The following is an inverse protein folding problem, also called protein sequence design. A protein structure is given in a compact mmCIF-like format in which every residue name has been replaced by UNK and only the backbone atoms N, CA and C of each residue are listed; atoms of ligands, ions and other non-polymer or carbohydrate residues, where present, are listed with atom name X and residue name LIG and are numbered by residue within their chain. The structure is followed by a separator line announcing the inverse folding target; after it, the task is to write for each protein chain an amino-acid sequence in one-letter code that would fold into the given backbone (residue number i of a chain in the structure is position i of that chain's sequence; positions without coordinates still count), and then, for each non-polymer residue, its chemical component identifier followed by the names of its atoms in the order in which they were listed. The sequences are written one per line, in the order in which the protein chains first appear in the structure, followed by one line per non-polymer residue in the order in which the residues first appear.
data_IF_260001862776
#
_entry.id   IF_260001862776
#
_cell.length_a   1.000
_cell.length_b   1.000
_cell.length_c   1.000
_cell.angle_alpha   90.00
_cell.angle_beta   90.00
_cell.angle_gamma   90.00
#
_symmetry.space_group_name_H-M   'P 1'
#
loop_
_entity.id
_entity.type
_entity.pdbx_description
1 polymer ?
#
# COMPACT_ATOMS: atom_id res chain seq x y z
N UNK A 1 -13.14 9.87 0.93
CA UNK A 1 -11.92 9.12 -0.25
C UNK A 1 -11.24 8.76 0.77
N UNK A 2 -10.82 7.54 1.13
CA UNK A 2 -9.92 7.01 1.79
C UNK A 2 -8.14 7.19 0.73
N UNK A 3 -6.92 7.48 1.33
CA UNK A 3 -6.00 7.54 0.65
C UNK A 3 -5.42 6.37 0.29
N UNK A 4 -4.76 6.11 -0.90
CA UNK A 4 -3.82 5.04 -1.31
C UNK A 4 -3.09 4.62 -0.28
N UNK A 5 -2.56 3.38 0.26
CA UNK A 5 -1.04 2.80 1.04
C UNK A 5 -0.38 2.45 -0.09
N UNK A 6 0.89 3.38 0.45
CA UNK A 6 1.90 2.89 0.14
C UNK A 6 2.93 1.87 0.71
N UNK A 7 3.50 0.80 0.08
CA UNK A 7 4.44 0.25 1.09
C UNK A 7 5.94 0.55 0.09
N UNK A 8 6.73 1.81 1.23
CA UNK A 8 8.05 2.10 0.21
C UNK A 8 9.37 1.93 1.06
N UNK A 9 10.28 1.34 0.27
CA UNK A 9 11.56 1.21 1.02
C UNK A 9 12.03 2.53 1.56
N UNK A 10 12.74 2.29 3.27
CA UNK A 10 12.78 3.31 4.34
C UNK A 10 14.27 3.07 4.72
N UNK A 11 15.47 3.29 4.96
CA UNK A 11 16.29 3.21 5.17
C UNK A 11 17.10 1.76 5.29
N UNK A 12 17.28 0.89 6.54
CA UNK A 12 17.29 -0.51 6.59
C UNK A 12 16.07 -0.98 6.40
N UNK A 13 14.52 -0.60 5.86
CA UNK A 13 13.53 -1.26 5.84
C UNK A 13 12.46 -0.67 5.03
N UNK A 14 11.38 -1.31 5.28
CA UNK A 14 10.07 -0.82 4.79
C UNK A 14 8.90 -0.01 5.51
N UNK A 15 8.32 0.94 4.64
CA UNK A 15 7.26 1.96 5.40
C UNK A 15 6.08 1.63 4.90
N UNK A 16 5.10 1.62 5.63
CA UNK A 16 3.71 2.08 4.79
C UNK A 16 3.39 3.71 5.00
N UNK A 17 2.83 3.81 4.14
CA UNK A 17 1.87 4.94 4.72
C UNK A 17 1.17 5.48 3.43
N UNK A 18 0.38 6.16 3.96
CA UNK A 18 -0.59 6.97 3.61
C UNK A 18 -0.61 8.09 2.18
N UNK A 19 -1.05 7.65 1.07
CA UNK A 19 -1.20 8.73 0.08
C UNK A 19 -0.98 10.38 0.62
N UNK A 20 0.10 11.07 0.47
CA UNK A 20 -0.32 12.28 1.07
C UNK A 20 0.55 12.63 2.45
N UNK A 21 0.24 11.26 3.33
CA UNK A 21 0.79 11.80 4.61
C UNK A 21 2.01 12.13 5.04
N UNK A 22 2.48 12.44 6.00
CA UNK A 22 3.90 12.77 6.72
C UNK A 22 4.97 12.14 6.64
N UNK A 23 4.52 11.08 7.44
CA UNK A 23 4.82 9.90 8.43
C UNK A 23 4.16 8.75 8.06
N UNK A 24 5.09 7.69 8.37
CA UNK A 24 4.85 6.14 8.05
C UNK A 24 3.58 5.96 9.31
N UNK A 25 3.13 5.43 9.04
CA UNK A 25 1.75 4.78 10.10
C UNK A 25 3.01 3.27 10.70
N UNK A 26 3.42 2.75 9.85
CA UNK A 26 4.75 1.60 10.27
C UNK A 26 5.67 1.38 9.13
N UNK A 27 6.85 1.25 10.40
CA UNK A 27 8.01 0.62 9.93
C UNK A 27 7.97 -1.05 10.02
N UNK A 28 8.83 -1.63 9.13
CA UNK A 28 8.94 -2.76 9.37
C UNK A 28 10.61 -3.60 8.97
N UNK A 29 11.11 -4.01 8.94
CA UNK A 29 12.33 -4.70 8.72
C UNK A 29 12.26 -5.36 6.94
N UNK A 30 11.17 -6.19 6.84
CA UNK A 30 11.15 -6.84 5.67
C UNK A 30 9.94 -6.00 4.45
N UNK A 31 10.08 -6.38 3.52
CA UNK A 31 8.98 -6.10 2.78
C UNK A 31 7.79 -6.69 2.77
N UNK A 32 7.82 -8.02 2.99
CA UNK A 32 7.04 -9.32 3.34
C UNK A 32 5.94 -8.17 4.19
N UNK A 33 6.69 -8.04 5.43
CA UNK A 33 5.88 -7.60 6.93
C UNK A 33 5.17 -6.35 6.21
N UNK A 34 6.38 -5.34 5.64
CA UNK A 34 5.58 -3.97 5.45
C UNK A 34 4.34 -4.63 4.48
N UNK A 35 4.42 -5.02 3.57
CA UNK A 35 2.96 -6.05 2.38
C UNK A 35 2.23 -6.24 3.24
N UNK A 36 2.43 -7.04 4.60
CA UNK A 36 1.01 -7.98 5.32
C UNK A 36 0.37 -6.51 5.96
N UNK A 37 1.01 -5.65 6.34
CA UNK A 37 0.71 -4.44 7.14
C UNK A 37 -0.36 -3.76 6.42
N UNK A 38 0.40 -3.01 5.15
CA UNK A 38 -0.49 -2.46 4.57
C UNK A 38 -1.91 -3.03 3.27
N UNK A 39 -1.49 -4.62 3.16
CA UNK A 39 -2.89 -5.04 2.93
C UNK A 39 -3.88 -5.12 3.61
N UNK A 40 -3.57 -5.46 5.15
CA UNK A 40 -4.68 -5.09 5.99
C UNK A 40 -5.25 -4.05 6.00
N UNK A 41 -4.44 -3.36 6.13
CA UNK A 41 -4.61 -1.66 5.77
C UNK A 41 -5.63 -1.13 5.29
N UNK A 42 -5.43 -1.30 3.57
CA UNK A 42 -6.05 -1.06 2.58
C UNK A 42 -7.11 -1.90 2.22
N UNK A 43 -7.33 -3.28 3.06
CA UNK A 43 -8.24 -3.88 2.83
C UNK A 43 -9.76 -3.38 3.77
N UNK A 44 -8.79 -2.76 5.21
CA UNK A 44 -10.20 -2.15 6.24
C UNK A 44 -10.52 -0.78 5.49
N UNK A 45 -9.47 -0.21 4.58
CA UNK A 45 -10.15 1.30 4.14
C UNK A 45 -10.88 1.50 2.90
N UNK A 46 -10.98 -0.07 2.25
CA UNK A 46 -11.37 0.08 1.14
C UNK A 46 -10.58 0.88 0.32
N UNK A 47 -9.10 0.71 -0.26
CA UNK A 47 -8.39 1.64 -0.78
C UNK A 47 -7.04 0.58 -2.24
N UNK A 48 -6.32 1.45 -2.65
CA UNK A 48 -5.89 0.56 -3.34
C UNK A 48 -4.43 0.67 -2.30
N UNK A 49 -3.40 -0.81 -2.29
CA UNK A 49 -1.80 -0.36 -1.92
C UNK A 49 -1.30 -1.01 -3.08
N UNK A 50 -0.23 0.28 -3.11
CA UNK A 50 1.16 0.20 -4.05
C UNK A 50 2.69 -0.57 -3.10
N UNK A 51 3.02 -1.03 -3.97
CA UNK A 51 4.41 -1.16 -3.64
C UNK A 51 5.20 -1.34 -4.27
N UNK A 52 6.14 -0.33 -3.64
CA UNK A 52 7.20 0.01 -4.44
C UNK A 52 8.14 -0.98 -4.31
N UNK A 53 9.45 -0.92 -5.22
CA UNK A 53 11.09 -1.46 -4.94
C UNK A 53 12.00 -0.97 -4.53
N UNK A 54 13.23 -1.33 -3.86
CA UNK A 54 14.25 -0.53 -3.58
C UNK A 54 14.53 0.66 -4.64
N UNK A 55 14.26 0.84 -5.99
CA UNK A 55 14.66 1.41 -6.73
C UNK A 55 13.35 2.45 -7.07
N UNK A 56 12.68 2.98 -5.91
CA UNK A 56 11.40 3.34 -5.81
C UNK A 56 10.14 3.71 -6.25
N UNK A 57 10.32 2.15 -7.44
CA UNK A 57 9.16 2.32 -8.80
C UNK A 57 8.23 1.59 -8.29
N UNK A 58 6.69 1.75 -8.46
CA UNK A 58 5.87 0.60 -8.19
C UNK A 58 6.33 -0.69 -9.13
N UNK A 59 5.96 -1.67 -8.14
CA UNK A 59 6.50 -3.06 -8.55
C UNK A 59 5.52 -4.24 -8.48
N UNK A 60 4.37 -3.68 -7.86
CA UNK A 60 2.90 -4.48 -8.01
C UNK A 60 2.25 -3.30 -7.30
N UNK A 61 0.56 -3.38 -7.34
CA UNK A 61 -0.63 -3.20 -7.12
C UNK A 61 -1.87 -3.37 -6.59
N UNK A 62 -2.24 -3.37 -5.67
CA UNK A 62 -3.47 -4.46 -5.50
C UNK A 62 -5.04 -3.46 -4.77
N UNK A 63 -5.55 -3.70 -5.62
CA UNK A 63 -6.88 -2.64 -5.13
C UNK A 63 -7.95 -3.92 -4.63
N UNK A 64 -8.16 -3.03 -3.53
CA UNK A 64 -9.40 -3.21 -2.09
C UNK A 64 -10.35 -2.35 -2.10
N UNK A 65 -10.47 -1.14 -3.25
CA UNK A 65 -11.71 -0.34 -2.94
C UNK A 65 -12.55 -1.21 -4.15
N UNK A 66 -13.88 -1.27 -4.09
CA UNK A 66 -14.99 -1.15 -5.03
C UNK A 66 -14.79 -1.00 -6.59
N UNK A 67 -14.41 -1.92 -7.50
CA UNK A 67 -14.40 -1.90 -8.13
C UNK A 67 -15.48 -2.45 -8.78
N UNK A 68 -16.81 -1.06 -9.28
CA UNK A 68 -18.25 -0.97 -9.88
C UNK A 68 -17.92 -2.02 -10.76
N UNK A 69 -17.63 -3.48 -10.92
CA UNK A 69 -17.43 -3.81 -12.50
C UNK A 69 -18.80 -4.52 -12.56
N UNK A 70 -19.93 -3.21 -12.82
CA UNK A 70 -21.10 -3.11 -13.49
C UNK A 70 -20.41 -3.59 -15.02
N UNK A 71 -20.07 -4.26 -15.90
CA UNK A 71 -19.95 -4.63 -17.24
C UNK A 71 -21.36 -5.78 -17.04
N UNK A 72 -22.19 -5.77 -17.55
CA UNK A 72 -23.31 -7.40 -17.77
C UNK A 72 -22.08 -7.21 -18.97
N UNK A 73 -21.98 -8.60 -19.21
CA UNK A 73 -21.46 -9.20 -20.75
C UNK A 73 -22.94 -9.63 -21.52
#
# INVERSE_FOLDING_TARGET
MGSNIHVVPHDEGWDVIHEGARYAESHHATQEEAVAAGTTKAQSEHVELLIHGRDGQIRSRSSFGHDPRTIPG
#
